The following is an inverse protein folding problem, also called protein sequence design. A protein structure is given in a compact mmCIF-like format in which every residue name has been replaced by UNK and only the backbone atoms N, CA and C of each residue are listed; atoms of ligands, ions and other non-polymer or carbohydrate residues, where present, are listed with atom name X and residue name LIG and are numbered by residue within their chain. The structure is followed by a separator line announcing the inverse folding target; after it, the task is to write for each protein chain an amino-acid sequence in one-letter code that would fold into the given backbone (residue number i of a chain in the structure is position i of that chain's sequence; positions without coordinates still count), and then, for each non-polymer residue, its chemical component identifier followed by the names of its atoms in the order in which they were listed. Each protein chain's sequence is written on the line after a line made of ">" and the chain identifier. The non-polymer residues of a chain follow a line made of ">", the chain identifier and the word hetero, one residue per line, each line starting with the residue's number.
data_IF_509613384335
#
_entry.id   IF_509613384335
#
_cell.length_a   1.000
_cell.length_b   1.000
_cell.length_c   1.000
_cell.angle_alpha   90.00
_cell.angle_beta   90.00
_cell.angle_gamma   90.00
#
_symmetry.space_group_name_H-M   'P 1'
#
loop_
_entity.id
_entity.type
_entity.pdbx_description
1 polymer ?
#
# COMPACT_ATOMS: atom_id res chain seq x y z
N UNK A 1 -20.50 -9.19 6.56
CA UNK A 1 -19.33 -9.92 7.55
C UNK A 1 -19.68 -9.54 8.85
N UNK A 2 -20.62 -10.88 9.45
CA UNK A 2 -20.71 -10.52 11.03
C UNK A 2 -20.11 -11.27 11.87
N UNK A 3 -19.16 -11.53 12.20
CA UNK A 3 -18.57 -12.17 13.69
C UNK A 3 -17.10 -11.84 13.66
N UNK A 4 -16.33 -11.42 15.04
CA UNK A 4 -15.09 -11.50 14.94
C UNK A 4 -14.32 -12.40 15.01
N UNK A 5 -13.72 -12.37 13.57
CA UNK A 5 -12.52 -13.38 13.42
C UNK A 5 -11.39 -12.57 14.11
N UNK A 6 -10.93 -12.74 15.18
CA UNK A 6 -9.66 -12.40 15.72
C UNK A 6 -8.65 -12.88 15.32
N UNK A 7 -8.87 -13.91 13.81
CA UNK A 7 -8.12 -14.17 13.14
C UNK A 7 -7.77 -13.45 11.30
N UNK A 8 -8.44 -13.16 11.65
CA UNK A 8 -8.86 -12.21 10.13
C UNK A 8 -9.34 -13.22 8.91
N UNK A 9 -9.08 -13.25 7.89
CA UNK A 9 -9.85 -13.78 6.72
C UNK A 9 -8.34 -13.74 5.55
N UNK A 10 -8.20 -14.74 4.73
CA UNK A 10 -6.79 -15.04 3.98
C UNK A 10 -7.74 -14.44 2.23
N UNK A 11 -7.29 -13.87 2.14
CA UNK A 11 -7.64 -13.55 0.76
C UNK A 11 -6.99 -14.38 -0.59
N UNK A 12 -7.93 -14.87 -1.25
CA UNK A 12 -7.22 -15.88 -2.11
C UNK A 12 -7.29 -15.49 -3.60
N UNK A 13 -5.97 -16.22 -4.35
CA UNK A 13 -5.95 -15.78 -5.80
C UNK A 13 -6.82 -16.33 -6.45
N UNK A 14 -7.00 -15.37 -7.25
CA UNK A 14 -8.58 -15.33 -8.36
C UNK A 14 -7.82 -16.20 -9.35
N UNK A 15 -7.18 -16.49 -9.83
CA UNK A 15 -6.64 -17.34 -11.41
C UNK A 15 -5.33 -18.06 -10.89
N UNK A 16 -4.63 -18.78 -11.94
CA UNK A 16 -3.11 -18.85 -11.49
C UNK A 16 -1.96 -18.35 -12.05
N UNK A 17 -1.55 -17.30 -11.78
CA UNK A 17 -0.20 -16.92 -12.01
C UNK A 17 1.16 -17.34 -11.93
N UNK A 18 1.35 -17.19 -12.97
CA UNK A 18 3.23 -17.96 -13.67
C UNK A 18 3.86 -16.13 -13.25
N UNK A 19 4.98 -15.97 -12.42
CA UNK A 19 5.85 -14.93 -13.21
C UNK A 19 7.37 -15.30 -13.21
N UNK A 20 8.02 -15.05 -14.01
CA UNK A 20 9.50 -15.65 -14.60
C UNK A 20 10.16 -14.32 -14.40
N UNK A 21 11.26 -13.96 -14.58
CA UNK A 21 12.45 -13.32 -14.07
C UNK A 21 13.05 -13.28 -15.93
N UNK A 22 12.99 -11.84 -16.40
CA UNK A 22 14.13 -11.96 -17.44
C UNK A 22 15.42 -10.65 -17.31
N UNK A 23 15.88 -10.25 -18.28
CA UNK A 23 16.50 -9.41 -18.88
C UNK A 23 16.48 -8.42 -17.71
N UNK A 24 15.30 -7.21 -18.30
CA UNK A 24 14.41 -6.88 -17.74
C UNK A 24 13.48 -6.34 -16.76
N UNK A 25 13.61 -7.42 -15.72
CA UNK A 25 13.17 -8.01 -14.20
C UNK A 25 11.90 -8.61 -14.71
N UNK A 26 10.83 -8.92 -13.91
CA UNK A 26 10.33 -9.59 -13.80
C UNK A 26 8.72 -9.79 -14.24
N UNK A 27 8.04 -10.44 -14.92
CA UNK A 27 6.97 -10.48 -15.99
C UNK A 27 6.19 -11.52 -15.27
N UNK A 28 4.86 -11.58 -16.02
CA UNK A 28 4.03 -11.90 -15.82
C UNK A 28 3.64 -12.87 -16.96
N UNK A 29 3.18 -14.42 -17.09
CA UNK A 29 3.98 -15.35 -18.00
C UNK A 29 2.32 -15.37 -19.15
N UNK A 30 1.77 -15.29 -18.18
CA UNK A 30 0.34 -15.22 -19.19
C UNK A 30 -0.95 -14.15 -18.45
N UNK A 31 -0.76 -12.89 -19.05
CA UNK A 31 -1.56 -11.85 -18.23
C UNK A 31 -2.90 -12.31 -18.72
N UNK A 32 -4.07 -12.29 -17.98
CA UNK A 32 -5.44 -12.19 -17.78
C UNK A 32 -6.03 -10.78 -18.19
N UNK A 33 -6.50 -10.54 -19.10
CA UNK A 33 -7.11 -9.09 -18.82
C UNK A 33 -8.41 -9.41 -19.02
N UNK A 34 -9.10 -8.31 -17.54
CA UNK A 34 -10.80 -8.54 -17.53
C UNK A 34 -11.50 -7.75 -17.41
N UNK A 35 -12.54 -7.35 -18.03
CA UNK A 35 -13.44 -6.94 -18.39
C UNK A 35 -14.30 -6.68 -17.49
N UNK A 36 -14.60 -5.14 -17.12
CA UNK A 36 -15.47 -5.11 -16.45
C UNK A 36 -16.76 -5.12 -17.04
N UNK A 37 -18.14 -5.38 -16.11
CA UNK A 37 -19.59 -5.71 -15.97
C UNK A 37 -19.83 -4.35 -16.12
N UNK A 38 -19.44 -3.33 -16.02
CA UNK A 38 -20.24 -2.06 -16.15
C UNK A 38 -19.05 -0.93 -16.85
N UNK A 39 -19.94 -0.47 -17.45
CA UNK A 39 -19.80 0.95 -18.54
C UNK A 39 -19.11 2.18 -17.85
N UNK A 40 -17.95 2.41 -17.95
CA UNK A 40 -17.45 3.63 -17.70
C UNK A 40 -17.82 4.75 -18.64
N UNK A 41 -17.81 6.29 -18.47
CA UNK A 41 -17.92 7.20 -19.09
C UNK A 41 -16.93 8.16 -18.10
N UNK A 42 -16.51 8.95 -18.26
CA UNK A 42 -15.62 10.29 -17.91
C UNK A 42 -16.74 11.32 -18.04
N UNK A 43 -17.29 11.71 -18.73
CA UNK A 43 -18.16 12.39 -18.97
C UNK A 43 -19.60 12.13 -18.57
N UNK A 44 -20.51 12.97 -18.44
CA UNK A 44 -21.64 12.54 -18.09
C UNK A 44 -22.77 12.18 -19.12
N UNK A 45 -22.51 12.68 -20.26
CA UNK A 45 -22.95 12.19 -21.51
C UNK A 45 -22.03 11.37 -22.69
N UNK A 46 -21.21 10.98 -22.16
CA UNK A 46 -20.14 9.95 -22.68
C UNK A 46 -20.86 8.63 -23.09
N UNK A 47 -20.38 8.09 -24.10
CA UNK A 47 -20.32 6.64 -23.97
C UNK A 47 -19.53 5.93 -23.49
N UNK A 48 -20.16 4.83 -22.37
CA UNK A 48 -19.77 4.07 -21.96
C UNK A 48 -18.67 2.86 -22.58
N UNK A 49 -17.69 2.65 -21.65
CA UNK A 49 -16.74 1.25 -22.18
C UNK A 49 -16.53 0.71 -20.95
N UNK A 50 -16.45 -0.19 -21.19
CA UNK A 50 -15.94 -1.28 -20.30
C UNK A 50 -14.96 -1.04 -19.73
N UNK A 51 -14.50 -1.40 -18.19
CA UNK A 51 -12.81 -0.89 -18.13
C UNK A 51 -11.96 -2.38 -17.98
N UNK A 52 -10.63 -2.08 -18.66
CA UNK A 52 -10.13 -3.64 -18.32
C UNK A 52 -8.65 -3.19 -17.78
N UNK A 53 -8.46 -4.41 -17.38
CA UNK A 53 -7.45 -4.19 -15.90
C UNK A 53 -6.93 -5.72 -15.88
N UNK A 54 -5.41 -6.13 -16.32
CA UNK A 54 -4.86 -7.15 -15.96
C UNK A 54 -4.86 -7.67 -14.77
N UNK A 55 -4.92 -9.34 -14.65
CA UNK A 55 -4.95 -9.53 -13.10
C UNK A 55 -3.49 -9.49 -12.35
N UNK A 56 -2.27 -8.90 -12.89
CA UNK A 56 -0.76 -8.59 -12.23
C UNK A 56 -0.72 -7.33 -13.07
N UNK A 57 0.40 -6.42 -12.64
CA UNK A 57 1.18 -5.74 -13.26
C UNK A 57 2.31 -5.16 -11.94
N UNK A 58 3.29 -4.85 -12.78
CA UNK A 58 4.25 -4.48 -12.09
C UNK A 58 5.03 -2.95 -11.63
N UNK A 59 5.59 -2.22 -10.81
CA UNK A 59 5.63 -0.66 -11.08
C UNK A 59 6.56 -0.65 -11.71
N UNK A 60 6.49 0.76 -12.80
CA UNK A 60 7.38 1.42 -13.83
C UNK A 60 8.38 2.25 -13.40
N UNK A 61 9.37 2.39 -13.76
CA UNK A 61 10.18 3.64 -13.03
C UNK A 61 9.91 4.75 -13.42
N UNK A 62 9.10 4.97 -15.13
CA UNK A 62 8.71 6.05 -15.48
C UNK A 62 7.52 6.22 -15.44
N UNK A 63 6.83 5.58 -14.33
CA UNK A 63 4.97 5.79 -14.12
C UNK A 63 4.95 7.59 -13.23
N UNK A 64 4.08 7.93 -14.00
CA UNK A 64 3.68 9.51 -13.50
C UNK A 64 2.13 9.42 -12.74
N UNK A 65 1.60 8.21 -12.85
CA UNK A 65 0.21 8.43 -12.33
C UNK A 65 0.03 6.62 -11.96
N UNK A 66 -0.80 6.23 -10.66
CA UNK A 66 -1.33 7.16 -9.58
C UNK A 66 -0.34 7.69 -8.72
N UNK A 67 0.80 6.58 -8.51
CA UNK A 67 1.92 7.45 -8.19
C UNK A 67 3.48 7.34 -8.62
N UNK A 68 3.88 8.76 -8.57
CA UNK A 68 5.10 8.56 -9.09
C UNK A 68 6.37 8.06 -8.12
N UNK A 69 7.22 6.93 -8.72
CA UNK A 69 8.33 6.47 -8.84
C UNK A 69 8.96 7.12 -8.71
N UNK A 70 10.11 7.69 -8.21
CA UNK A 70 11.86 8.34 -8.32
C UNK A 70 12.71 6.82 -8.49
N UNK A 71 13.52 7.23 -9.76
CA UNK A 71 14.88 6.73 -9.73
C UNK A 71 15.21 5.98 -8.13
N UNK A 72 15.82 6.88 -7.26
CA UNK A 72 15.96 6.12 -5.73
C UNK A 72 15.18 4.85 -5.05
N UNK A 73 13.46 5.31 -5.13
CA UNK A 73 13.05 4.61 -4.58
C UNK A 73 12.58 3.18 -5.81
N UNK A 74 12.78 3.17 -6.50
CA UNK A 74 12.31 2.21 -7.52
C UNK A 74 13.14 1.05 -7.46
N UNK A 75 14.66 1.21 -7.20
CA UNK A 75 15.16 -0.76 -6.74
C UNK A 75 14.81 -1.20 -5.35
N UNK A 76 14.07 -0.65 -4.64
CA UNK A 76 13.36 -1.45 -3.84
C UNK A 76 12.25 -1.94 -3.96
N UNK A 77 11.57 -1.78 -5.37
CA UNK A 77 10.23 -1.88 -4.99
C UNK A 77 10.09 -2.92 -6.59
N UNK A 78 11.31 -2.54 -7.16
CA UNK A 78 11.20 -3.56 -8.25
C UNK A 78 11.31 -5.16 -9.06
N UNK A 79 11.01 -5.73 -7.57
CA UNK A 79 10.72 -7.07 -7.29
C UNK A 79 9.32 -6.90 -6.90
N UNK A 80 8.37 -5.77 -6.68
CA UNK A 80 6.64 -5.68 -6.23
C UNK A 80 6.08 -5.96 -7.66
N UNK A 81 4.81 -6.28 -7.21
CA UNK A 81 3.80 -7.14 -7.84
C UNK A 81 2.56 -7.10 -7.13
N UNK A 82 1.84 -5.72 -8.52
CA UNK A 82 0.33 -5.80 -7.62
C UNK A 82 -0.60 -6.96 -8.16
N UNK A 83 -1.27 -7.73 -7.53
CA UNK A 83 -2.08 -8.61 -7.62
C UNK A 83 -3.53 -7.79 -7.63
N UNK A 84 -4.29 -8.44 -8.48
CA UNK A 84 -5.76 -8.18 -8.02
C UNK A 84 -6.47 -9.39 -7.72
N UNK A 85 -7.38 -9.08 -6.65
CA UNK A 85 -8.14 -10.07 -5.97
C UNK A 85 -9.75 -10.39 -6.62
N UNK A 86 -9.63 -9.30 -7.37
CA UNK A 86 -11.70 -8.97 -8.07
C UNK A 86 -12.25 -8.62 -6.99
N UNK A 87 -11.82 -8.54 -5.79
CA UNK A 87 -12.93 -8.31 -4.88
C UNK A 87 -12.84 -6.27 -4.49
N UNK A 88 -14.33 -6.60 -4.55
CA UNK A 88 -14.67 -5.22 -4.50
C UNK A 88 -15.11 -4.91 -2.39
N UNK A 89 -14.60 -4.78 -1.65
CA UNK A 89 -14.36 -4.67 0.12
C UNK A 89 -15.04 -3.22 -0.02
N UNK A 90 -16.09 -2.96 1.09
CA UNK A 90 -16.82 -1.95 1.97
C UNK A 90 -16.62 -2.51 3.18
N UNK A 91 -16.05 -1.00 3.55
CA UNK A 91 -15.68 -1.13 5.51
C UNK A 91 -16.56 0.09 5.95
N UNK A 92 -17.01 0.00 7.29
CA UNK A 92 -17.76 0.41 7.50
C UNK A 92 -16.97 2.02 8.11
N UNK A 93 -17.23 3.63 8.28
CA UNK A 93 -16.84 4.65 8.52
C UNK A 93 -15.71 4.58 9.72
N UNK A 94 -15.43 4.00 10.62
CA UNK A 94 -14.41 3.37 11.59
C UNK A 94 -13.35 2.80 11.34
N UNK A 95 -13.70 1.94 10.11
CA UNK A 95 -12.49 0.55 9.98
C UNK A 95 -11.82 0.72 9.18
N UNK A 96 -10.64 0.20 9.23
CA UNK A 96 -9.60 0.14 8.16
C UNK A 96 -8.98 -1.58 8.25
N UNK A 97 -8.82 -1.53 6.87
CA UNK A 97 -7.74 -3.34 7.13
C UNK A 97 -6.80 -3.16 6.82
N UNK A 98 -6.48 -3.86 7.54
CA UNK A 98 -4.83 -4.47 7.47
C UNK A 98 -4.90 -5.55 6.84
N UNK A 99 -3.69 -5.58 5.91
CA UNK A 99 -3.52 -6.73 4.91
C UNK A 99 -1.79 -6.87 5.45
N UNK A 100 -1.84 -7.56 5.48
CA UNK A 100 -0.55 -8.27 5.89
C UNK A 100 -0.04 -10.23 5.39
N UNK A 101 1.03 -10.69 5.46
CA UNK A 101 1.48 -12.17 5.24
C UNK A 101 0.64 -13.14 6.26
N UNK A 102 0.72 -14.41 5.60
CA UNK A 102 0.17 -15.53 6.52
C UNK A 102 1.58 -16.10 6.98
N UNK A 103 1.55 -15.82 8.68
CA UNK A 103 2.10 -16.47 9.20
C UNK A 103 2.67 -18.48 9.26
N UNK A 104 3.86 -18.37 9.69
CA UNK A 104 4.25 -19.37 9.31
C UNK A 104 4.20 -20.42 7.57
N UNK A 105 3.82 -19.45 7.01
CA UNK A 105 3.53 -20.14 5.60
C UNK A 105 5.10 -19.72 4.59
N UNK A 106 5.78 -20.75 4.53
CA UNK A 106 7.28 -20.44 3.45
C UNK A 106 7.05 -20.03 1.87
N UNK A 107 6.62 -18.87 1.68
CA UNK A 107 6.55 -18.62 -0.15
C UNK A 107 7.90 -17.86 -0.47
N UNK A 108 7.80 -17.76 -2.06
CA UNK A 108 8.84 -17.44 -2.91
C UNK A 108 8.18 -16.35 -2.95
N UNK A 109 7.49 -15.49 -2.38
CA UNK A 109 7.11 -14.14 -2.46
C UNK A 109 6.61 -13.49 -0.51
N UNK A 110 6.78 -12.58 -0.37
CA UNK A 110 6.34 -11.78 0.86
C UNK A 110 4.99 -10.87 0.16
N UNK A 111 4.16 -10.44 1.42
CA UNK A 111 3.30 -9.69 1.22
C UNK A 111 3.48 -8.12 1.72
N UNK A 112 3.78 -6.92 0.81
CA UNK A 112 3.68 -5.68 1.99
C UNK A 112 2.40 -5.39 2.92
N UNK A 113 2.58 -5.34 3.89
CA UNK A 113 2.04 -4.71 4.80
C UNK A 113 1.21 -3.53 4.78
N UNK A 114 -0.23 -3.48 4.88
CA UNK A 114 -0.77 -2.25 4.79
C UNK A 114 -1.88 -1.79 5.44
N UNK A 115 -2.03 -1.01 6.34
CA UNK A 115 -3.18 -0.09 6.70
C UNK A 115 -3.93 0.48 5.42
N UNK A 116 -4.89 -0.12 5.45
CA UNK A 116 -6.06 0.56 3.92
C UNK A 116 -7.34 1.10 4.26
N UNK A 117 -7.15 2.18 4.25
CA UNK A 117 -8.53 3.25 4.51
C UNK A 117 -9.37 3.18 3.02
N UNK A 118 -10.85 2.79 3.52
CA UNK A 118 -11.66 2.10 2.47
C UNK A 118 -12.65 3.57 1.94
N UNK A 119 -12.88 4.61 3.25
CA UNK A 119 -13.62 5.41 2.73
C UNK A 119 -13.58 6.29 1.35
N UNK A 120 -12.30 6.50 0.75
CA UNK A 120 -11.76 7.19 -0.15
C UNK A 120 -11.71 5.81 -1.22
N UNK A 121 -12.11 5.01 -1.45
CA UNK A 121 -11.82 4.31 -2.44
C UNK A 121 -12.85 4.39 -3.31
N UNK A 122 -12.93 4.74 -4.44
CA UNK A 122 -13.93 4.48 -5.48
C UNK A 122 -14.37 3.39 -5.82
N UNK A 123 -15.69 2.65 -5.72
CA UNK A 123 -16.40 1.26 -6.06
C UNK A 123 -16.04 1.18 -7.72
N UNK A 124 -15.41 1.63 -8.40
CA UNK A 124 -14.72 0.98 -9.53
C UNK A 124 -13.12 0.43 -9.53
N UNK A 125 -12.56 -0.22 -8.17
CA UNK A 125 -11.20 -0.59 -8.81
C UNK A 125 -11.45 -2.02 -7.75
N UNK A 126 -11.04 -2.83 -8.25
CA UNK A 126 -11.00 -4.07 -7.44
C UNK A 126 -9.76 -4.23 -6.42
N UNK A 127 -9.83 -4.66 -5.31
CA UNK A 127 -8.39 -3.99 -4.71
C UNK A 127 -7.38 -5.54 -4.80
N UNK A 128 -6.10 -4.46 -4.30
CA UNK A 128 -5.00 -5.51 -4.74
C UNK A 128 -4.36 -5.93 -3.52
N UNK A 129 -3.42 -6.92 -4.02
CA UNK A 129 -2.69 -7.78 -3.30
C UNK A 129 -0.83 -7.33 -3.41
N UNK A 130 0.02 -5.99 -2.93
CA UNK A 130 1.48 -6.02 -3.15
C UNK A 130 2.01 -7.34 -2.69
N UNK A 131 2.71 -7.76 -3.51
CA UNK A 131 4.05 -8.98 -3.46
C UNK A 131 4.82 -8.80 -3.69
N UNK A 132 6.02 -8.67 -3.08
CA UNK A 132 7.40 -8.46 -3.22
C UNK A 132 7.87 -9.97 -3.80
N UNK A 133 8.47 -10.20 -5.20
CA UNK A 133 8.64 -11.60 -5.46
C UNK A 133 9.67 -11.71 -4.86
N UNK A 134 10.26 -13.11 -4.88
CA UNK A 134 11.60 -13.49 -3.98
C UNK A 134 13.11 -13.32 -5.42
N UNK A 135 13.80 -12.61 -5.44
CA UNK A 135 14.84 -12.14 -6.40
C UNK A 135 15.61 -13.22 -6.80
N UNK A 136 15.96 -14.30 -5.49
CA UNK A 136 16.84 -15.03 -6.03
C UNK A 136 15.94 -16.71 -6.97
N UNK A 137 14.85 -16.27 -6.99
CA UNK A 137 13.76 -17.41 -7.93
C UNK A 137 14.06 -16.65 -9.27
N UNK A 138 14.06 -17.59 -10.28
CA UNK A 138 13.93 -17.36 -11.70
C UNK A 138 12.14 -17.44 -12.38
N UNK A 139 11.72 -18.27 -11.21
CA UNK A 139 10.28 -18.35 -11.40
C UNK A 139 9.33 -18.73 -10.25
N UNK A 140 8.35 -18.29 -10.47
CA UNK A 140 7.28 -18.27 -8.91
C UNK A 140 6.22 -18.68 -10.00
N UNK A 141 5.36 -19.20 -9.31
CA UNK A 141 3.88 -19.93 -9.46
C UNK A 141 3.17 -19.96 -8.24
N UNK A 142 1.25 -19.31 -8.45
CA UNK A 142 0.55 -18.99 -7.15
C UNK A 142 -0.38 -19.52 -7.87
N UNK A 143 -0.93 -20.87 -7.66
CA UNK A 143 -2.32 -21.54 -8.02
C UNK A 143 -3.76 -20.75 -7.86
N UNK A 144 -4.86 -20.66 -8.55
CA UNK A 144 -5.81 -20.03 -8.02
C UNK A 144 -6.16 -21.00 -6.96
N UNK A 145 -6.78 -20.43 -5.95
CA UNK A 145 -7.11 -20.65 -4.82
C UNK A 145 -6.41 -20.40 -3.88
N UNK A 146 -4.92 -20.67 -4.07
CA UNK A 146 -4.02 -20.24 -2.64
C UNK A 146 -3.87 -19.03 -2.13
N UNK A 147 -3.80 -19.06 -0.91
CA UNK A 147 -3.60 -17.58 -0.13
C UNK A 147 -2.44 -16.77 -0.66
N UNK A 148 -3.03 -15.53 -0.81
CA UNK A 148 -2.09 -14.26 -1.05
C UNK A 148 -1.84 -13.65 0.20
N UNK A 149 -2.95 -13.34 0.90
CA UNK A 149 -2.47 -12.35 1.92
C UNK A 149 -3.39 -12.62 3.46
N UNK A 150 -3.31 -12.32 4.52
CA UNK A 150 -4.74 -12.23 5.39
C UNK A 150 -5.10 -10.99 5.77
N UNK A 151 -6.19 -10.45 6.02
CA UNK A 151 -6.95 -9.17 6.33
C UNK A 151 -7.30 -9.11 7.64
N UNK A 152 -7.16 -8.13 8.57
CA UNK A 152 -7.76 -7.83 9.59
C UNK A 152 -9.00 -6.78 9.45
N UNK A 153 -10.04 -6.33 9.87
CA UNK A 153 -10.57 -4.89 10.03
C UNK A 153 -9.93 -4.65 11.53
N UNK A 154 -9.54 -3.29 11.50
CA UNK A 154 -9.09 -2.76 11.96
C UNK A 154 -9.69 -1.42 13.07
N UNK A 155 -10.35 -1.06 13.81
CA UNK A 155 -10.77 0.10 14.46
C UNK A 155 -10.00 1.64 14.63
N UNK A 156 -10.54 2.13 14.09
CA UNK A 156 -9.66 3.41 14.55
C UNK A 156 -9.64 3.90 15.72
N UNK A 157 -10.79 3.48 17.01
CA UNK A 157 -10.97 4.15 17.75
C UNK A 157 -9.81 4.08 18.88
N UNK A 158 -8.67 3.68 18.60
CA UNK A 158 -7.17 3.46 19.55
C UNK A 158 -6.42 4.91 19.27
N UNK A 159 -6.74 5.30 18.02
CA UNK A 159 -5.77 6.82 17.23
C UNK A 159 -6.41 7.51 17.22
N UNK A 160 -6.65 8.08 18.31
CA UNK A 160 -6.91 9.58 18.59
C UNK A 160 -5.42 10.73 18.74
N UNK A 161 -5.43 11.52 17.16
CA UNK A 161 -4.20 12.62 17.11
C UNK A 161 -5.28 13.88 17.78
N UNK A 162 -4.42 14.45 18.70
CA UNK A 162 -4.85 15.73 19.50
C UNK A 162 -3.60 16.84 19.03
N UNK A 163 -4.20 17.96 19.01
CA UNK A 163 -2.82 18.98 19.22
C UNK A 163 -1.98 18.85 20.13
N UNK A 164 -0.67 18.99 20.33
CA UNK A 164 0.09 18.90 21.41
C UNK A 164 0.12 20.31 21.44
N UNK A 165 0.16 20.11 22.98
CA UNK A 165 0.56 21.25 23.69
C UNK A 165 2.12 21.92 23.12
N UNK A 166 2.41 23.18 22.93
CA UNK A 166 3.72 23.61 22.97
C UNK A 166 5.01 22.91 24.02
N UNK A 167 4.23 22.93 25.24
CA UNK A 167 5.24 22.10 25.95
C UNK A 167 5.79 20.48 26.10
N UNK A 168 4.36 19.70 25.95
CA UNK A 168 4.83 18.68 25.64
C UNK A 168 5.02 18.70 24.51
N UNK A 169 5.04 19.22 23.07
CA UNK A 169 5.94 18.98 22.30
C UNK A 169 7.49 19.32 22.54
N UNK A 170 7.75 20.56 22.90
CA UNK A 170 8.92 20.67 23.63
C UNK A 170 9.87 19.60 24.31
N UNK A 171 8.69 19.13 24.83
CA UNK A 171 9.26 17.77 25.96
C UNK A 171 9.58 16.47 24.63
N UNK A 172 9.06 16.31 24.39
CA UNK A 172 8.74 15.48 23.42
C UNK A 172 10.05 15.10 22.61
N UNK A 173 10.05 16.29 21.71
CA UNK A 173 11.29 16.96 21.08
C UNK A 173 12.58 16.88 21.40
N UNK A 174 12.64 17.35 22.63
CA UNK A 174 14.22 16.56 23.28
C UNK A 174 14.43 15.52 23.80
N UNK A 175 13.16 14.49 24.21
CA UNK A 175 13.27 13.44 24.13
C UNK A 175 13.95 12.54 23.32
N UNK A 176 13.01 12.91 22.00
CA UNK A 176 13.34 12.21 20.66
C UNK A 176 14.79 12.50 20.41
N UNK A 177 15.21 13.58 20.24
CA UNK A 177 16.47 14.11 19.96
C UNK A 177 17.79 13.63 20.80
N UNK A 178 17.72 13.03 22.53
CA UNK A 178 18.01 12.75 23.19
C UNK A 178 18.51 11.28 22.41
N UNK A 179 16.77 10.25 22.39
CA UNK A 179 16.88 9.01 21.96
C UNK A 179 17.72 9.03 20.80
N UNK A 180 17.65 9.86 19.68
CA UNK A 180 18.13 9.44 18.31
C UNK A 180 19.71 9.86 18.66
N UNK A 181 20.46 10.82 19.34
CA UNK A 181 21.85 10.78 19.84
C UNK A 181 22.54 9.59 20.52
N UNK A 182 21.64 9.04 21.16
CA UNK A 182 22.31 7.65 22.28
C UNK A 182 21.70 6.35 21.07
N UNK A 183 20.70 5.88 20.14
CA UNK A 183 20.34 5.02 19.52
C UNK A 183 20.39 4.97 18.32
N UNK A 184 20.28 6.15 16.95
CA UNK A 184 20.94 6.80 16.14
C UNK A 184 21.63 5.88 15.93
N UNK A 185 21.65 5.58 13.83
CA UNK A 185 22.46 4.91 13.51
C UNK A 185 23.12 6.15 12.88
N UNK A 186 24.67 6.07 12.97
CA UNK A 186 25.36 7.43 11.90
C UNK A 186 25.32 6.72 10.74
N UNK A 187 24.09 7.91 9.68
CA UNK A 187 24.27 7.71 8.52
C UNK A 187 25.17 8.33 7.70
N UNK A 188 25.88 8.79 6.67
CA UNK A 188 27.28 9.28 5.65
C UNK A 188 27.15 10.74 6.00
N UNK A 189 26.06 11.47 6.70
CA UNK A 189 26.23 12.81 6.81
C UNK A 189 27.25 13.01 7.90
N UNK A 190 27.63 14.15 8.21
CA UNK A 190 28.46 14.85 9.49
C UNK A 190 27.65 15.34 10.43
N UNK A 191 26.40 15.47 10.63
CA UNK A 191 25.49 15.98 11.53
C UNK A 191 24.35 15.63 11.41
N UNK A 192 23.58 14.72 12.18
CA UNK A 192 21.84 14.97 12.33
C UNK A 192 21.75 16.18 13.45
N UNK A 193 21.58 16.88 12.89
CA UNK A 193 21.08 18.23 13.60
C UNK A 193 20.03 18.48 13.04
N UNK A 194 18.66 17.98 13.43
CA UNK A 194 16.98 18.05 12.55
C UNK A 194 16.95 19.86 13.56
N UNK A 195 17.16 19.72 14.80
CA UNK A 195 17.02 20.80 15.27
C UNK A 195 16.36 22.09 14.84
N UNK A 196 16.49 22.90 13.51
CA UNK A 196 16.32 23.55 12.59
C UNK A 196 15.22 23.48 11.30
N UNK A 197 14.37 22.07 11.54
CA UNK A 197 14.20 21.71 10.25
C UNK A 197 12.43 22.15 10.84
N UNK A 198 11.97 21.15 11.77
CA UNK A 198 10.69 21.08 12.09
C UNK A 198 10.19 23.06 12.46
N UNK A 199 10.87 23.73 13.18
CA UNK A 199 10.37 24.99 13.83
C UNK A 199 9.79 26.27 12.59
N UNK A 200 10.44 26.13 11.65
CA UNK A 200 9.81 26.61 10.45
C UNK A 200 8.33 26.36 10.04
N UNK A 201 8.51 24.67 9.71
CA UNK A 201 7.33 24.32 9.20
C UNK A 201 5.88 24.29 10.13
N UNK A 202 5.83 24.00 11.40
CA UNK A 202 4.78 24.01 11.70
C UNK A 202 3.94 25.32 11.78
N UNK A 203 3.36 25.91 10.51
CA UNK A 203 2.55 26.88 10.44
C UNK A 203 1.08 26.06 10.72
N UNK A 204 0.61 26.93 11.49
CA UNK A 204 -1.01 26.69 11.82
C UNK A 204 -1.77 26.30 10.33
N UNK A 205 -2.46 25.80 10.04
CA UNK A 205 -3.45 26.23 8.53
C UNK A 205 -4.31 27.05 8.99
N UNK A 206 -4.19 28.13 8.37
CA UNK A 206 -5.30 29.41 7.95
C UNK A 206 -5.94 29.10 6.64
N UNK A 207 -6.89 28.85 6.87
CA UNK A 207 -7.93 28.58 5.69
C UNK A 207 -8.69 30.45 5.80
N UNK A 208 -8.74 30.75 4.49
CA UNK A 208 -9.44 31.86 3.97
C UNK A 208 -10.93 31.45 3.15
N UNK A 209 -11.74 31.33 3.58
CA UNK A 209 -12.67 31.28 2.58
C UNK A 209 -13.09 33.02 2.20
N UNK A 210 -12.95 32.76 1.06
CA UNK A 210 -13.15 34.39 -0.22
C UNK A 210 -14.82 33.97 -0.44
N UNK A 211 -15.81 34.79 -0.02
CA UNK A 211 -16.95 35.15 -0.06
C UNK A 211 -17.12 35.96 -1.38
#
# INVERSE_FOLDING_TARGET
>A
MRAANSFGWDLLCPSDLEFSRHEGGWRLDTPVTLESDWDYAAAADGEGVPLTQENAWFWEQDQMLPHVITPEVYPEIENQVKVSTLLFMRTESDELLYFCDLPNLSRPFKVLSALVDTDWYPASYPWHCVLELDPSAEKIRIARGDPLCRVFTVRREHYRANEMSLDDFGSYFERSQKWLREYGRDGDAESLDITGTYGKQQQLSRFSVDS
#
